data_IF_432365862233
#
_entry.id   IF_432365862233
#
_cell.length_a   1.000
_cell.length_b   1.000
_cell.length_c   1.000
_cell.angle_alpha   90.00
_cell.angle_beta   90.00
_cell.angle_gamma   90.00
#
_symmetry.space_group_name_H-M   'P 1'
#
loop_
_entity.id
_entity.type
_entity.pdbx_description
1 polymer ?
#
# COMPACT_ATOMS: atom_id res chain seq x y z
N UNK A 1 9.06 0.68 40.66
CA UNK A 1 7.95 0.89 40.40
C UNK A 1 8.35 1.54 38.86
N UNK A 2 7.43 0.80 37.88
CA UNK A 2 8.36 0.95 36.63
C UNK A 2 7.00 1.22 35.91
N UNK A 3 6.50 2.07 35.03
CA UNK A 3 5.10 2.72 34.24
C UNK A 3 5.20 2.18 33.17
N UNK A 4 4.46 0.89 32.85
CA UNK A 4 4.35 0.93 31.72
C UNK A 4 3.52 1.31 30.61
N UNK A 5 3.97 2.23 29.82
CA UNK A 5 3.36 2.77 28.53
C UNK A 5 2.21 2.12 28.35
N UNK A 6 1.07 1.46 28.41
CA UNK A 6 -0.25 1.29 27.23
C UNK A 6 -0.47 1.51 25.87
N UNK A 7 0.20 0.93 24.90
CA UNK A 7 -0.08 1.87 23.14
C UNK A 7 -1.34 1.02 23.07
N UNK A 8 -2.47 2.23 23.59
CA UNK A 8 -3.97 1.84 22.89
C UNK A 8 -3.46 2.73 21.21
N UNK A 9 -3.48 1.69 20.31
CA UNK A 9 -3.34 2.28 18.99
C UNK A 9 -5.09 2.11 18.83
N UNK A 10 -6.25 3.34 19.20
CA UNK A 10 -7.55 3.37 18.94
C UNK A 10 -7.25 3.41 16.88
N UNK A 11 -8.18 2.61 16.07
CA UNK A 11 -8.75 3.19 14.95
C UNK A 11 -9.32 3.76 14.96
N UNK A 12 -9.23 4.83 13.95
CA UNK A 12 -10.19 6.10 13.81
C UNK A 12 -12.06 4.99 13.86
N UNK A 13 -12.63 5.81 14.78
CA UNK A 13 -13.66 5.76 14.71
C UNK A 13 -14.62 6.50 13.42
N UNK A 14 -15.68 6.07 12.82
CA UNK A 14 -16.37 6.33 11.92
C UNK A 14 -16.82 8.09 11.79
N UNK A 15 -16.96 8.85 13.27
CA UNK A 15 -16.55 10.58 13.38
C UNK A 15 -15.38 11.00 12.81
N UNK A 16 -14.49 10.35 12.60
CA UNK A 16 -13.35 10.71 12.67
C UNK A 16 -13.32 11.23 11.04
N UNK A 17 -13.48 9.81 10.08
CA UNK A 17 -13.83 10.32 9.24
C UNK A 17 -14.67 11.36 8.38
N UNK A 18 -15.97 11.61 9.02
CA UNK A 18 -16.70 12.08 8.46
C UNK A 18 -16.06 13.71 9.34
N UNK A 19 -15.42 13.49 10.20
CA UNK A 19 -15.10 15.22 10.33
C UNK A 19 -13.84 15.42 9.50
N UNK A 20 -13.28 14.85 9.23
CA UNK A 20 -11.70 14.74 8.05
C UNK A 20 -12.73 15.44 6.54
N UNK A 21 -13.61 14.62 5.65
CA UNK A 21 -14.89 14.48 4.84
C UNK A 21 -14.99 16.51 4.64
N UNK A 22 -15.69 16.87 5.99
CA UNK A 22 -15.79 18.08 6.31
C UNK A 22 -14.60 19.19 5.82
N UNK A 23 -14.12 18.90 6.74
CA UNK A 23 -12.69 19.59 7.33
C UNK A 23 -12.48 20.14 4.97
N UNK A 24 -12.62 19.46 4.65
CA UNK A 24 -11.99 18.78 3.41
C UNK A 24 -13.07 19.46 2.46
N UNK A 25 -14.11 19.65 2.73
CA UNK A 25 -14.94 20.51 1.61
C UNK A 25 -15.20 21.57 2.20
N UNK A 26 -14.41 22.53 3.19
CA UNK A 26 -14.19 23.80 3.96
C UNK A 26 -13.33 24.35 3.40
N UNK A 27 -12.23 23.74 3.07
CA UNK A 27 -10.49 24.06 2.61
C UNK A 27 -10.61 24.26 1.09
N UNK A 28 -11.53 23.94 0.49
CA UNK A 28 -11.23 23.84 -1.10
C UNK A 28 -11.45 25.60 -1.91
N UNK A 29 -10.27 25.77 -2.18
CA UNK A 29 -10.34 27.23 -2.92
C UNK A 29 -11.09 26.65 -3.86
N UNK A 30 -11.84 27.65 -3.62
CA UNK A 30 -13.41 28.02 -5.15
C UNK A 30 -12.71 27.61 -6.36
N UNK A 31 -12.61 26.71 -7.33
CA UNK A 31 -12.04 26.88 -8.96
C UNK A 31 -12.82 27.81 -9.47
N UNK A 32 -12.97 28.87 -9.93
CA UNK A 32 -13.56 29.88 -10.46
C UNK A 32 -13.86 29.60 -11.80
N UNK A 33 -14.56 28.29 -11.79
CA UNK A 33 -14.92 27.87 -13.30
C UNK A 33 -15.98 29.48 -13.79
N UNK A 34 -15.84 30.31 -14.72
CA UNK A 34 -16.34 31.27 -15.36
C UNK A 34 -17.48 30.54 -16.35
N UNK A 35 -18.46 31.05 -16.77
CA UNK A 35 -19.57 29.61 -17.53
C UNK A 35 -19.53 29.97 -19.10
N UNK A 36 -19.77 29.12 -19.13
CA UNK A 36 -20.79 28.76 -20.65
C UNK A 36 -22.33 27.85 -20.67
N UNK A 37 -23.08 28.89 -20.15
CA UNK A 37 -24.46 27.89 -21.04
C UNK A 37 -25.35 27.43 -20.51
N UNK A 38 -26.39 27.74 -19.66
CA UNK A 38 -27.26 27.51 -19.27
C UNK A 38 -27.92 26.58 -19.96
N UNK A 39 -28.69 25.59 -18.41
CA UNK A 39 -30.49 25.31 -19.35
C UNK A 39 -30.58 23.99 -17.38
N UNK A 40 -31.42 24.82 -16.82
CA UNK A 40 -32.23 24.15 -15.93
C UNK A 40 -31.77 22.76 -15.12
N UNK A 41 -31.75 23.46 -13.44
CA UNK A 41 -32.30 22.57 -12.35
C UNK A 41 -33.33 21.41 -12.77
N UNK A 42 -33.64 20.25 -12.10
CA UNK A 42 -34.31 19.71 -11.26
C UNK A 42 -33.59 19.46 -10.03
N UNK A 43 -34.33 19.68 -9.06
CA UNK A 43 -34.75 19.50 -7.02
C UNK A 43 -35.44 18.57 -7.32
N UNK A 44 -34.78 17.34 -6.47
CA UNK A 44 -35.55 16.12 -5.83
C UNK A 44 -34.85 16.20 -4.57
N UNK A 45 -35.48 15.36 -3.49
CA UNK A 45 -35.34 15.44 -2.27
C UNK A 45 -34.59 14.29 -1.98
N UNK A 46 -33.99 14.72 -0.85
CA UNK A 46 -33.23 13.71 0.18
C UNK A 46 -33.84 12.65 0.68
N UNK A 47 -33.65 11.27 0.38
CA UNK A 47 -34.91 10.44 1.01
C UNK A 47 -33.81 9.41 1.46
N UNK A 48 -33.93 8.82 3.15
CA UNK A 48 -33.27 7.82 3.74
C UNK A 48 -32.17 6.91 3.36
N UNK A 49 -30.74 7.15 3.89
CA UNK A 49 -30.15 6.14 4.24
C UNK A 49 -30.60 4.84 4.55
N UNK A 50 -30.44 3.38 3.91
CA UNK A 50 -30.86 2.36 4.47
C UNK A 50 -29.33 1.50 5.22
N UNK A 51 -30.04 0.99 6.05
CA UNK A 51 -29.47 0.57 7.16
C UNK A 51 -28.53 -0.23 6.74
N UNK A 52 -27.19 0.43 7.56
CA UNK A 52 -25.63 -0.70 7.46
C UNK A 52 -25.60 -2.42 7.13
N UNK A 53 -24.87 -2.55 5.97
CA UNK A 53 -24.76 -4.02 5.86
C UNK A 53 -23.77 -4.73 6.93
N UNK A 54 -23.63 -5.59 7.39
CA UNK A 54 -23.22 -6.06 8.20
C UNK A 54 -21.19 -6.10 7.26
N UNK A 55 -20.46 -5.34 7.77
CA UNK A 55 -19.04 -5.35 7.57
C UNK A 55 -18.39 -6.29 7.80
N UNK A 56 -18.21 -6.80 6.70
CA UNK A 56 -16.69 -7.83 7.06
C UNK A 56 -15.39 -7.34 7.34
N UNK A 57 -15.78 -7.45 8.60
CA UNK A 57 -14.44 -6.58 9.45
C UNK A 57 -13.21 -7.85 9.52
N UNK A 58 -12.44 -7.18 8.26
CA UNK A 58 -11.27 -7.48 8.62
C UNK A 58 -10.75 -7.66 10.13
N UNK A 59 -11.02 -8.05 11.23
CA UNK A 59 -10.31 -8.05 12.09
C UNK A 59 -9.85 -7.94 12.40
N UNK A 60 -9.07 -6.55 13.15
CA UNK A 60 -7.56 -6.05 14.24
C UNK A 60 -7.73 -7.00 15.27
N UNK A 61 -7.60 -8.19 15.72
CA UNK A 61 -7.69 -8.80 16.53
C UNK A 61 -5.86 -8.77 17.07
N UNK A 62 -5.66 -8.05 18.34
CA UNK A 62 -4.82 -7.79 19.15
C UNK A 62 -4.65 -8.84 19.95
N UNK A 63 -3.90 -10.22 19.34
CA UNK A 63 -3.60 -11.51 20.01
C UNK A 63 -2.52 -10.69 21.05
N UNK A 64 -3.23 -10.95 22.38
CA UNK A 64 -2.25 -11.62 23.65
C UNK A 64 -1.27 -12.57 23.54
N UNK A 65 0.09 -12.48 23.85
CA UNK A 65 0.30 -14.05 23.81
C UNK A 65 0.32 -14.45 25.26
N UNK A 66 -0.02 -16.02 25.35
CA UNK A 66 -0.10 -16.51 26.31
C UNK A 66 0.67 -17.57 25.72
N UNK A 67 1.73 -17.75 26.24
CA UNK A 67 2.81 -18.82 26.04
C UNK A 67 2.48 -20.46 26.48
N UNK A 68 2.15 -21.45 25.53
CA UNK A 68 2.19 -22.67 25.55
C UNK A 68 3.69 -24.01 25.44
N UNK A 69 4.02 -24.29 26.78
CA UNK A 69 4.73 -24.62 26.73
C UNK A 69 4.23 -26.52 26.33
N UNK A 70 4.31 -26.83 25.43
CA UNK A 70 3.99 -28.37 25.12
C UNK A 70 4.87 -28.82 23.88
N UNK A 71 5.98 -30.06 24.09
CA UNK A 71 6.76 -31.01 23.45
C UNK A 71 5.91 -31.08 21.60
N UNK A 72 7.16 -31.70 20.97
CA UNK A 72 7.33 -32.06 20.11
C UNK A 72 6.61 -33.10 19.27
N UNK A 73 6.89 -33.28 18.23
CA UNK A 73 6.38 -34.72 17.09
C UNK A 73 5.01 -34.45 17.04
N UNK A 74 5.04 -33.77 15.45
CA UNK A 74 4.31 -33.77 14.46
C UNK A 74 4.13 -32.44 13.59
N UNK A 75 5.41 -31.90 13.51
CA UNK A 75 5.76 -30.90 12.54
C UNK A 75 5.55 -30.78 10.95
N UNK A 76 6.19 -31.71 10.41
CA UNK A 76 6.42 -32.31 8.88
C UNK A 76 5.05 -32.10 7.86
N UNK A 77 3.88 -32.61 8.44
CA UNK A 77 2.91 -33.13 7.77
C UNK A 77 1.71 -31.34 7.50
N UNK A 78 1.95 -31.04 8.29
CA UNK A 78 1.33 -29.51 8.42
C UNK A 78 1.95 -28.22 7.43
N UNK A 79 2.81 -28.52 7.48
CA UNK A 79 3.80 -27.25 6.94
C UNK A 79 3.88 -26.97 5.10
N UNK A 80 3.53 -28.33 4.98
CA UNK A 80 3.61 -28.85 3.80
C UNK A 80 2.00 -28.41 3.06
N UNK A 81 1.32 -28.94 3.87
CA UNK A 81 -0.05 -28.25 3.40
C UNK A 81 -0.69 -27.20 4.19
N UNK A 82 -0.10 -25.84 4.59
CA UNK A 82 -0.15 -24.32 4.89
C UNK A 82 0.44 -23.43 3.74
N UNK A 83 1.43 -23.82 2.97
CA UNK A 83 2.19 -23.58 1.95
C UNK A 83 1.47 -23.55 0.48
N UNK A 84 0.40 -24.75 0.63
CA UNK A 84 -0.45 -24.55 -0.46
C UNK A 84 -1.48 -23.80 -0.52
N UNK A 85 -2.26 -22.99 0.65
CA UNK A 85 -3.41 -22.52 1.33
C UNK A 85 -3.62 -20.79 0.94
N UNK A 86 -2.82 -20.61 0.26
CA UNK A 86 -2.35 -19.01 -0.09
C UNK A 86 -1.76 -18.37 -1.04
N UNK A 87 -1.85 -17.73 -1.90
CA UNK A 87 -1.37 -17.28 -2.83
C UNK A 87 -0.98 -15.77 -2.85
N UNK A 88 -0.13 -15.07 -3.43
CA UNK A 88 -0.46 -13.63 -3.78
C UNK A 88 0.39 -13.51 -5.05
N UNK A 89 0.38 -12.72 -6.13
CA UNK A 89 0.82 -12.51 -7.46
C UNK A 89 0.31 -11.08 -7.82
N UNK A 90 2.03 -10.92 -8.60
CA UNK A 90 1.90 -9.43 -9.29
C UNK A 90 1.71 -10.02 -10.99
N UNK A 91 1.46 -8.77 -11.45
CA UNK A 91 1.99 -8.47 -12.48
C UNK A 91 2.01 -7.27 -13.04
N UNK A 92 2.69 -6.43 -14.07
CA UNK A 92 2.50 -5.38 -14.61
C UNK A 92 1.17 -4.72 -15.05
N UNK A 93 0.59 -3.58 -15.07
CA UNK A 93 -0.40 -3.08 -15.61
C UNK A 93 -0.22 -2.90 -16.79
N UNK A 94 -1.51 -2.75 -17.85
CA UNK A 94 -1.86 -2.17 -19.12
C UNK A 94 -0.61 -1.32 -19.69
N UNK A 95 -0.27 -0.90 -20.90
CA UNK A 95 0.53 -0.18 -21.37
C UNK A 95 -0.04 1.28 -20.63
N UNK A 96 -0.90 1.65 -20.72
CA UNK A 96 -1.78 2.75 -20.47
C UNK A 96 -1.95 3.37 -19.05
N UNK A 97 -1.21 2.30 -18.28
CA UNK A 97 -1.65 2.85 -16.94
C UNK A 97 0.11 2.48 -16.57
N UNK A 98 0.92 1.75 -17.16
CA UNK A 98 2.42 2.14 -16.63
C UNK A 98 2.88 2.86 -16.20
N UNK A 99 2.65 4.31 -16.59
CA UNK A 99 2.93 5.47 -16.08
C UNK A 99 2.14 5.69 -14.10
N UNK A 100 1.49 5.11 -13.53
CA UNK A 100 0.00 5.42 -12.92
C UNK A 100 0.51 4.61 -12.09
N UNK A 101 0.06 2.87 -12.45
CA UNK A 101 0.30 1.78 -11.18
C UNK A 101 1.58 1.41 -11.54
N UNK A 102 2.31 0.56 -10.37
CA UNK A 102 3.43 0.30 -9.99
C UNK A 102 3.01 -1.74 -10.51
N UNK A 103 2.01 -2.02 -10.17
CA UNK A 103 1.63 -3.40 -10.49
C UNK A 103 -0.06 -3.12 -10.04
N UNK A 104 -0.39 -4.68 -10.63
CA UNK A 104 -1.61 -5.11 -10.50
C UNK A 104 -1.39 -6.44 -9.56
N UNK A 105 -2.15 -6.63 -8.44
CA UNK A 105 -1.88 -7.92 -7.99
C UNK A 105 -3.86 -8.84 -7.44
N UNK A 106 -3.31 -9.90 -6.97
CA UNK A 106 -4.04 -11.11 -6.65
C UNK A 106 -3.81 -11.61 -5.45
N UNK A 107 -4.66 -11.67 -4.24
CA UNK A 107 -4.26 -12.50 -2.93
C UNK A 107 -5.41 -13.67 -3.19
N UNK A 108 -5.32 -15.10 -2.72
CA UNK A 108 -6.29 -15.54 -2.65
C UNK A 108 -5.37 -16.64 -1.88
N UNK A 109 -7.31 -16.76 -0.45
CA UNK A 109 -6.55 -17.98 0.06
C UNK A 109 -7.79 -18.90 0.33
N UNK A 110 -7.11 -20.17 0.11
CA UNK A 110 -7.70 -21.42 0.07
C UNK A 110 -9.11 -21.87 0.76
N UNK A 111 -10.31 -22.09 0.40
CA UNK A 111 -11.50 -22.23 1.19
C UNK A 111 -10.67 -23.91 2.17
N UNK A 112 -11.02 -23.42 3.07
CA UNK A 112 -10.45 -24.64 4.28
C UNK A 112 -9.05 -24.52 4.78
N UNK A 113 -8.48 -23.43 4.26
CA UNK A 113 -7.24 -23.06 5.11
C UNK A 113 -7.28 -22.02 6.24
N UNK A 114 -6.37 -22.41 6.91
CA UNK A 114 -6.48 -21.27 8.19
C UNK A 114 -6.34 -20.13 7.55
N UNK A 115 -6.62 -19.37 8.56
CA UNK A 115 -6.65 -17.96 8.22
C UNK A 115 -5.18 -17.78 7.92
N UNK A 116 -4.81 -17.25 7.25
CA UNK A 116 -3.95 -16.10 7.02
C UNK A 116 -3.57 -14.76 7.52
N UNK A 117 -2.28 -14.81 8.33
CA UNK A 117 -1.96 -13.80 8.67
C UNK A 117 -1.01 -12.78 7.77
N UNK A 118 -1.97 -11.93 7.15
CA UNK A 118 -0.60 -11.08 6.32
C UNK A 118 0.11 -9.95 6.62
N UNK A 119 1.26 -10.00 6.81
CA UNK A 119 1.82 -8.20 7.10
C UNK A 119 2.38 -7.37 6.02
N UNK A 120 1.84 -6.44 6.00
CA UNK A 120 1.75 -5.47 4.98
C UNK A 120 2.43 -4.22 5.51
N UNK A 121 4.09 -3.88 4.81
CA UNK A 121 4.99 -3.04 5.15
C UNK A 121 4.96 -1.92 4.51
N UNK A 122 5.33 -1.12 4.63
CA UNK A 122 5.26 0.58 4.35
C UNK A 122 6.29 0.32 2.63
N UNK A 123 5.49 0.72 1.83
CA UNK A 123 5.34 0.71 0.16
C UNK A 123 5.67 2.16 -0.19
N UNK A 124 5.45 2.86 0.30
CA UNK A 124 5.59 4.54 -0.53
C UNK A 124 4.30 4.63 -1.78
N UNK A 125 3.17 3.56 -1.69
CA UNK A 125 2.41 3.78 -2.32
C UNK A 125 0.90 3.68 -1.41
N UNK A 126 -0.42 4.18 -2.35
CA UNK A 126 -1.73 3.89 -1.81
C UNK A 126 -2.31 2.78 -3.35
N UNK A 127 -3.20 1.91 -2.52
CA UNK A 127 -3.68 0.84 -2.92
C UNK A 127 -5.30 1.14 -2.82
N UNK A 128 -5.98 0.50 -4.36
CA UNK A 128 -7.04 0.33 -4.07
C UNK A 128 -7.05 -1.24 -4.25
N UNK A 129 -8.55 -1.76 -3.40
CA UNK A 129 -8.17 -3.28 -3.10
C UNK A 129 -9.99 -3.49 -3.36
N UNK A 130 -10.28 -4.63 -3.84
CA UNK A 130 -11.66 -5.39 -4.22
C UNK A 130 -11.66 -6.56 -3.66
N UNK A 131 -12.61 -6.82 -2.77
CA UNK A 131 -13.21 -8.26 -2.27
C UNK A 131 -14.06 -8.87 -2.98
N UNK A 132 -13.95 -9.97 -4.16
CA UNK A 132 -14.86 -10.45 -4.65
C UNK A 132 -16.09 -11.10 -4.04
N UNK A 133 -15.98 -11.73 -3.16
CA UNK A 133 -16.85 -12.30 -2.27
C UNK A 133 -18.09 -11.26 -1.97
N UNK A 134 -17.78 -10.39 -1.98
CA UNK A 134 -18.65 -9.06 -1.05
C UNK A 134 -18.87 -7.98 -1.83
N UNK A 135 -18.03 -7.46 -3.05
CA UNK A 135 -17.85 -6.67 -3.85
C UNK A 135 -16.96 -5.10 -3.12
N UNK A 136 -16.91 -5.56 -1.66
CA UNK A 136 -16.41 -4.43 -1.36
C UNK A 136 -14.99 -4.00 -1.77
N UNK A 137 -15.02 -2.29 -2.06
CA UNK A 137 -13.78 -2.04 -2.81
C UNK A 137 -13.18 -1.15 -1.70
N UNK A 138 -12.04 -1.11 -1.18
CA UNK A 138 -11.30 -0.41 -0.37
C UNK A 138 -10.19 0.53 -0.79
N UNK A 139 -9.67 2.29 -0.43
CA UNK A 139 -8.32 2.69 -0.51
C UNK A 139 -7.45 2.30 0.70
N UNK A 140 -6.32 1.90 0.75
CA UNK A 140 -5.27 1.88 1.57
C UNK A 140 -4.33 3.15 1.28
N UNK A 141 -4.21 3.86 2.24
CA UNK A 141 -3.36 5.02 2.53
C UNK A 141 -1.96 4.72 2.65
N UNK A 142 -0.92 5.58 2.80
CA UNK A 142 0.42 5.36 2.83
C UNK A 142 0.73 5.03 3.68
N UNK A 143 1.23 4.12 4.42
CA UNK A 143 2.17 3.17 5.28
C UNK A 143 3.06 3.84 6.27
N UNK A 144 3.05 4.21 7.11
CA UNK A 144 4.12 4.67 8.19
C UNK A 144 4.55 3.22 9.07
N UNK A 145 3.44 2.50 9.45
CA UNK A 145 4.51 1.39 10.29
C UNK A 145 3.43 0.22 9.73
N UNK A 146 4.24 -1.24 9.71
CA UNK A 146 3.30 -2.05 9.46
C UNK A 146 2.12 -2.39 10.22
N UNK A 147 1.21 -3.37 9.46
CA UNK A 147 0.10 -3.76 9.81
C UNK A 147 0.08 -5.01 9.77
N UNK A 148 -0.91 -5.73 10.79
CA UNK A 148 -0.93 -7.56 10.54
C UNK A 148 -2.78 -7.28 10.30
N UNK A 149 -3.07 -8.18 9.44
CA UNK A 149 -4.42 -8.46 8.75
C UNK A 149 -4.94 -10.13 8.76
N UNK A 150 -5.59 -10.44 9.10
CA UNK A 150 -6.26 -11.33 9.10
C UNK A 150 -7.16 -11.62 7.76
N UNK A 151 -6.81 -12.33 7.06
CA UNK A 151 -7.68 -13.27 6.10
C UNK A 151 -8.29 -13.95 6.12
N UNK A 152 -9.41 -14.36 5.89
CA UNK A 152 -10.12 -15.24 5.87
C UNK A 152 -10.51 -16.50 4.89
N UNK A 153 -10.37 -17.82 5.19
CA UNK A 153 -10.44 -18.37 4.02
C UNK A 153 -11.43 -18.61 3.30
N UNK A 154 -11.17 -18.96 1.96
CA UNK A 154 -12.48 -18.64 1.05
C UNK A 154 -12.28 -17.23 -0.24
N UNK A 155 -11.44 -16.02 0.25
CA UNK A 155 -11.28 -14.99 -0.19
C UNK A 155 -10.23 -14.43 -1.08
N UNK A 156 -10.88 -14.25 -2.07
CA UNK A 156 -9.98 -13.44 -3.33
C UNK A 156 -10.17 -11.93 -3.42
N UNK A 157 -8.99 -11.17 -3.27
CA UNK A 157 -8.79 -9.74 -3.10
C UNK A 157 -8.22 -9.72 -4.52
N UNK A 158 -8.59 -8.45 -5.16
CA UNK A 158 -7.75 -7.97 -6.32
C UNK A 158 -7.78 -6.24 -6.09
N UNK A 159 -5.98 -6.19 -6.29
CA UNK A 159 -6.00 -4.60 -6.06
C UNK A 159 -5.23 -4.53 -7.26
N UNK A 160 -5.25 -2.51 -7.15
CA UNK A 160 -3.78 -2.01 -7.97
C UNK A 160 -2.77 -1.29 -7.14
N UNK A 161 -1.51 -1.19 -7.36
CA UNK A 161 -0.63 -0.25 -6.67
C UNK A 161 -0.08 0.83 -7.45
N UNK A 162 -0.92 2.08 -6.85
CA UNK A 162 0.03 3.42 -7.58
C UNK A 162 1.03 3.41 -7.48
N UNK A 163 1.75 4.50 -8.56
CA UNK A 163 3.09 4.78 -8.27
C UNK A 163 3.35 5.66 -6.99
N UNK A 164 3.86 5.76 -6.54
CA UNK A 164 4.28 7.19 -5.26
C UNK A 164 3.64 8.47 -5.68
N UNK A 165 3.00 9.45 -5.19
CA UNK A 165 2.12 10.54 -5.40
C UNK A 165 1.39 10.36 -6.20
N UNK A 166 0.76 9.16 -7.19
CA UNK A 166 -0.37 9.24 -7.98
C UNK A 166 -1.41 9.46 -7.67
N UNK A 167 -2.20 8.48 -6.55
CA UNK A 167 -3.03 8.51 -6.33
C UNK A 167 -3.89 9.59 -5.64
N UNK A 168 -3.54 10.62 -5.40
CA UNK A 168 -4.35 11.88 -4.71
C UNK A 168 -5.32 12.04 -6.14
N UNK A 169 -4.53 12.23 -7.32
CA UNK A 169 -5.28 12.87 -8.42
C UNK A 169 -6.18 12.06 -8.36
N UNK A 170 -6.42 11.30 -8.27
CA UNK A 170 -7.46 9.70 -8.59
C UNK A 170 -9.03 9.86 -7.39
N UNK A 171 -8.31 9.96 -6.42
CA UNK A 171 -9.07 9.88 -4.83
C UNK A 171 -9.18 11.35 -5.00
N UNK A 172 -9.40 12.38 -5.35
CA UNK A 172 -9.67 14.09 -4.97
C UNK A 172 -9.68 14.32 -3.91
N UNK A 173 -8.25 13.36 -3.23
CA UNK A 173 -8.06 13.63 -1.40
C UNK A 173 -6.40 14.11 -1.42
N UNK A 174 -6.16 14.98 -0.78
CA UNK A 174 -4.30 14.52 -0.15
C UNK A 174 -3.90 13.42 0.67
N UNK A 175 -2.79 13.01 0.03
CA UNK A 175 -2.29 11.67 0.44
C UNK A 175 -1.85 11.75 1.99
N UNK A 176 -2.04 13.24 2.96
CA UNK A 176 -2.35 12.81 3.84
C UNK A 176 -3.39 12.81 4.96
N UNK A 177 -4.31 12.89 4.20
CA UNK A 177 -5.33 12.43 4.88
C UNK A 177 -5.49 11.37 5.12
N UNK A 178 -5.08 10.33 4.64
CA UNK A 178 -4.84 8.81 3.87
C UNK A 178 -3.82 8.52 4.98
N UNK A 179 -3.05 8.91 5.87
CA UNK A 179 -1.48 7.99 5.97
C UNK A 179 -2.31 7.21 7.52
N UNK A 180 -1.79 5.94 6.83
CA UNK A 180 -2.26 4.50 8.02
C UNK A 180 -3.48 4.61 8.27
N UNK A 181 -4.37 5.00 7.38
CA UNK A 181 -6.08 4.89 7.10
C UNK A 181 -6.16 3.65 6.31
N UNK A 182 -7.70 2.81 6.00
CA UNK A 182 -7.89 2.19 5.14
C UNK A 182 -9.68 2.82 5.08
N UNK A 183 -10.08 3.18 4.03
CA UNK A 183 -11.36 3.18 3.88
C UNK A 183 -12.00 2.95 2.79
N UNK A 184 -13.91 2.60 2.60
CA UNK A 184 -14.77 2.17 1.81
C UNK A 184 -14.23 3.05 0.79
N UNK A 185 -13.94 2.81 -0.33
CA UNK A 185 -14.10 3.60 -1.46
C UNK A 185 -15.26 4.61 -1.71
N UNK A 186 -16.40 4.11 -1.72
CA UNK A 186 -17.68 4.64 -1.72
C UNK A 186 -17.66 6.15 -0.99
N UNK A 187 -16.86 6.03 -0.20
CA UNK A 187 -16.88 7.87 0.66
C UNK A 187 -16.00 8.80 0.09
N UNK A 188 -15.10 7.86 -0.99
CA UNK A 188 -14.73 8.84 -2.16
C UNK A 188 -15.00 8.92 -3.51
N UNK A 189 -15.62 7.93 -4.21
CA UNK A 189 -16.15 8.15 -5.13
C UNK A 189 -17.62 7.47 -5.40
N UNK A 190 -18.43 7.36 -4.36
CA UNK A 190 -19.54 7.15 -4.09
C UNK A 190 -20.55 6.24 -5.35
N UNK A 191 -21.04 6.45 -5.91
CA UNK A 191 -21.93 4.91 -6.50
C UNK A 191 -21.40 4.44 -7.14
N UNK A 192 -20.05 5.18 -7.88
CA UNK A 192 -19.34 4.38 -9.06
C UNK A 192 -18.04 3.54 -8.25
N UNK A 193 -17.90 4.11 -6.99
CA UNK A 193 -17.57 2.55 -6.74
C UNK A 193 -18.33 1.10 -5.77
N UNK A 194 -19.91 1.65 -5.72
CA UNK A 194 -20.94 0.58 -5.85
C UNK A 194 -20.74 -0.02 -6.83
N UNK A 195 -21.05 0.72 -7.95
CA UNK A 195 -21.37 0.07 -9.48
C UNK A 195 -19.63 -1.15 -9.36
N UNK A 196 -18.27 -0.49 -9.40
CA UNK A 196 -17.32 -0.98 -9.57
C UNK A 196 -16.88 -2.44 -8.81
N UNK A 197 -17.52 -2.41 -7.65
CA UNK A 197 -17.51 -3.41 -6.32
C UNK A 197 -18.26 -4.33 -7.43
N UNK A 198 -19.64 -4.28 -7.61
CA UNK A 198 -20.82 -5.07 -8.44
C UNK A 198 -19.74 -5.98 -9.40
N UNK A 199 -19.39 -5.11 -10.46
CA UNK A 199 -18.26 -5.55 -11.16
C UNK A 199 -17.07 -6.75 -10.58
N UNK A 200 -16.42 -6.14 -10.30
CA UNK A 200 -15.74 -7.10 -9.31
C UNK A 200 -16.31 -8.76 -8.94
N UNK A 201 -17.39 -8.12 -8.25
CA UNK A 201 -17.95 -9.36 -7.92
C UNK A 201 -18.68 -10.68 -8.53
N UNK A 202 -19.32 -10.33 -10.01
CA UNK A 202 -20.00 -10.77 -10.72
C UNK A 202 -18.82 -11.11 -12.16
N UNK A 203 -17.46 -10.94 -11.60
CA UNK A 203 -16.09 -11.59 -12.70
C UNK A 203 -16.38 -13.39 -12.71
N UNK A 204 -15.88 -13.16 -14.20
CA UNK A 204 -15.73 -14.83 -13.91
C UNK A 204 -14.88 -15.08 -13.17
N UNK A 205 -13.57 -14.48 -13.19
CA UNK A 205 -12.32 -15.09 -12.26
C UNK A 205 -11.35 -13.65 -12.06
N UNK A 206 -10.40 -14.10 -10.86
CA UNK A 206 -10.02 -12.81 -10.24
C UNK A 206 -8.93 -11.74 -11.54
N UNK A 207 -8.96 -12.46 -12.28
CA UNK A 207 -8.08 -11.73 -13.68
C UNK A 207 -8.65 -10.86 -14.22
N UNK A 208 -10.66 -11.20 -14.56
CA UNK A 208 -11.85 -10.63 -15.25
C UNK A 208 -11.53 -9.44 -14.31
N UNK A 209 -12.00 -9.74 -12.92
CA UNK A 209 -11.66 -8.55 -12.18
C UNK A 209 -10.38 -7.63 -11.87
N UNK A 210 -9.10 -8.03 -12.49
CA UNK A 210 -8.31 -6.97 -12.19
C UNK A 210 -8.19 -6.30 -13.17
N UNK A 211 -8.45 -6.88 -14.34
CA UNK A 211 -8.88 -6.10 -15.39
C UNK A 211 -10.18 -4.81 -15.40
N UNK A 212 -11.01 -5.66 -15.07
CA UNK A 212 -12.59 -4.52 -14.54
C UNK A 212 -11.74 -3.34 -13.65
N UNK A 213 -10.76 -3.46 -12.69
CA UNK A 213 -10.48 -2.68 -11.89
C UNK A 213 -9.75 -1.50 -12.58
N UNK A 214 -8.45 -2.06 -13.65
CA UNK A 214 -7.68 -1.34 -14.75
C UNK A 214 -8.52 -0.83 -15.27
N UNK A 215 -9.66 -0.84 -15.47
CA UNK A 215 -10.63 -0.43 -16.61
C UNK A 215 -11.08 0.94 -15.96
N UNK A 216 -11.24 0.95 -15.07
CA UNK A 216 -11.87 2.02 -13.93
C UNK A 216 -10.87 2.87 -13.39
N UNK A 217 -9.64 2.63 -13.60
CA UNK A 217 -8.69 3.80 -13.45
C UNK A 217 -8.14 3.99 -14.71
N UNK A 218 -8.69 3.70 -15.98
CA UNK A 218 -8.47 3.86 -17.40
C UNK A 218 -9.44 5.18 -17.36
N UNK A 219 -10.78 5.24 -17.23
CA UNK A 219 -12.07 5.50 -17.28
C UNK A 219 -11.63 7.27 -16.57
N UNK A 220 -11.15 6.94 -15.30
CA UNK A 220 -10.64 7.94 -14.22
C UNK A 220 -9.90 8.92 -14.84
N UNK A 221 -8.59 7.93 -15.58
CA UNK A 221 -7.70 8.98 -15.92
C UNK A 221 -7.60 9.95 -16.64
N UNK A 222 -8.78 10.03 -17.81
CA UNK A 222 -9.09 10.99 -18.50
C UNK A 222 -9.33 12.12 -17.86
N UNK A 223 -10.05 12.25 -16.90
CA UNK A 223 -10.74 13.07 -15.74
C UNK A 223 -9.32 13.94 -14.59
N UNK A 224 -9.06 13.05 -14.43
CA UNK A 224 -7.74 12.95 -13.30
C UNK A 224 -6.92 14.49 -13.44
N UNK A 225 -6.24 15.13 -12.89
CA UNK A 225 -5.21 15.80 -13.17
C UNK A 225 -3.99 15.46 -12.97
N UNK A 226 -2.77 15.26 -13.69
CA UNK A 226 -1.98 14.37 -13.86
C UNK A 226 -1.20 14.62 -12.34
N UNK A 227 -0.17 13.93 -12.12
CA UNK A 227 0.75 13.58 -11.01
C UNK A 227 1.24 14.55 -10.93
N UNK A 228 1.94 15.57 -10.01
CA UNK A 228 3.06 16.55 -9.32
C UNK A 228 4.31 16.23 -10.26
N UNK A 229 4.61 16.89 -11.16
CA UNK A 229 6.31 16.98 -11.99
C UNK A 229 6.95 16.73 -10.77
N UNK A 230 6.96 17.91 -9.90
CA UNK A 230 8.01 17.63 -8.89
C UNK A 230 8.35 16.72 -8.07
N UNK A 231 7.27 16.20 -7.54
CA UNK A 231 7.18 15.02 -6.59
C UNK A 231 7.66 13.60 -7.22
N UNK A 232 7.02 13.93 -8.54
CA UNK A 232 7.64 12.63 -9.84
C UNK A 232 8.98 12.73 -9.61
N UNK A 233 9.60 14.36 -9.95
CA UNK A 233 11.05 13.96 -10.28
C UNK A 233 11.85 13.89 -8.96
N UNK A 234 11.18 14.55 -7.59
CA UNK A 234 11.74 14.50 -6.23
C UNK A 234 11.66 12.57 -5.91
N UNK A 235 11.29 11.69 -6.00
CA UNK A 235 10.69 10.46 -6.14
C UNK A 235 11.69 9.58 -6.93
N UNK A 236 11.72 9.97 -7.93
CA UNK A 236 12.67 9.55 -9.00
C UNK A 236 14.50 9.58 -8.37
N UNK A 237 14.96 10.64 -7.77
CA UNK A 237 15.58 11.23 -7.33
C UNK A 237 16.70 10.95 -6.32
N UNK A 238 15.49 10.38 -5.13
CA UNK A 238 15.70 9.78 -3.69
C UNK A 238 15.46 7.86 -4.22
N UNK A 239 15.51 7.51 -4.96
CA UNK A 239 15.51 6.18 -5.20
C UNK A 239 17.07 5.98 -4.69
N UNK A 240 17.25 4.53 -3.69
CA UNK A 240 18.21 4.29 -3.10
C UNK A 240 19.60 3.81 -3.88
N UNK A 241 19.41 3.74 -5.26
CA UNK A 241 20.53 3.73 -6.17
C UNK A 241 21.28 4.95 -6.46
N UNK A 242 20.29 6.01 -6.20
CA UNK A 242 20.93 7.62 -6.36
C UNK A 242 21.61 8.04 -5.09
N UNK A 243 22.68 8.59 -5.13
CA UNK A 243 23.48 8.71 -4.15
C UNK A 243 22.99 10.37 -3.90
N UNK A 244 21.87 10.92 -4.31
CA UNK A 244 21.07 11.86 -4.24
C UNK A 244 20.41 12.19 -2.58
N UNK A 245 20.84 13.07 -2.18
CA UNK A 245 19.94 13.46 -0.43
C UNK A 245 18.81 14.26 -1.18
N UNK A 246 18.14 14.48 0.71
CA UNK A 246 17.05 15.28 0.43
C UNK A 246 17.47 17.12 0.09
N UNK A 247 18.64 17.04 0.50
CA UNK A 247 18.93 18.64 0.31
C UNK A 247 19.54 18.37 -0.92
N UNK A 248 20.39 17.95 -1.40
CA UNK A 248 20.67 17.98 -2.76
C UNK A 248 19.21 18.24 -3.81
N UNK A 249 18.39 17.22 -3.89
CA UNK A 249 16.63 17.39 -4.44
C UNK A 249 16.64 18.70 -4.44
N UNK A 250 16.33 19.17 -2.78
CA UNK A 250 15.69 20.39 -3.13
C UNK A 250 16.78 21.58 -3.93
N UNK A 251 17.77 21.78 -3.42
CA UNK A 251 18.92 22.51 -4.11
C UNK A 251 18.98 22.37 -5.76
N UNK A 252 18.62 21.09 -6.42
CA UNK A 252 18.76 20.84 -7.67
C UNK A 252 16.99 21.43 -8.50
N UNK A 253 15.86 21.20 -7.56
CA UNK A 253 14.52 21.31 -8.04
C UNK A 253 14.25 23.21 -7.57
N UNK A 254 15.00 23.67 -7.37
CA UNK A 254 15.11 25.16 -7.12
C UNK A 254 13.89 25.50 -6.27
N UNK A 255 13.86 25.04 -5.19
CA UNK A 255 12.51 24.95 -4.01
C UNK A 255 12.65 24.88 -2.47
N UNK A 256 12.24 25.63 -1.50
CA UNK A 256 12.63 25.82 -0.52
C UNK A 256 12.24 24.43 0.55
N UNK A 257 13.09 23.98 1.50
CA UNK A 257 12.74 22.46 2.28
C UNK A 257 11.15 22.72 2.48
N UNK A 258 10.46 23.59 2.90
CA UNK A 258 9.29 23.64 3.46
C UNK A 258 7.80 23.14 2.15
N UNK A 259 8.67 23.82 1.03
CA UNK A 259 7.83 23.35 -0.07
C UNK A 259 7.77 22.08 -0.65
N UNK A 260 8.81 21.82 -0.37
CA UNK A 260 8.86 20.28 -0.58
C UNK A 260 8.75 19.22 0.19
N UNK A 261 8.58 19.83 1.63
CA UNK A 261 7.52 19.13 2.52
C UNK A 261 6.10 19.18 2.35
N UNK A 262 5.59 20.18 1.78
CA UNK A 262 4.09 20.27 2.11
C UNK A 262 3.55 19.98 0.68
N UNK A 263 4.33 19.46 -0.20
CA UNK A 263 3.80 19.00 -1.35
C UNK A 263 4.02 17.62 -1.32
N UNK A 264 5.07 16.63 -0.59
CA UNK A 264 5.31 15.68 -0.32
C UNK A 264 4.27 14.96 0.47
N UNK A 265 4.12 16.04 1.93
CA UNK A 265 2.59 15.63 2.60
C UNK A 265 1.70 15.67 1.46
N UNK A 266 1.34 16.27 1.09
CA UNK A 266 -0.09 16.32 -0.07
C UNK A 266 -0.10 14.95 -1.02
N UNK A 267 1.17 14.46 -1.63
CA UNK A 267 1.09 13.48 -2.58
C UNK A 267 1.80 12.67 -2.01
N UNK A 268 2.37 12.26 -0.84
CA UNK A 268 2.30 10.78 -0.29
C UNK A 268 1.99 10.56 1.09
N UNK A 269 1.98 11.94 1.68
CA UNK A 269 1.17 11.59 3.18
C UNK A 269 2.50 11.90 4.22
N UNK A 270 3.80 11.89 3.43
CA UNK A 270 4.66 12.35 4.35
C UNK A 270 6.14 12.53 4.20
N UNK A 271 6.97 12.82 4.96
CA UNK A 271 8.18 14.09 3.90
C UNK A 271 8.89 13.03 3.40
N UNK A 272 9.98 13.80 2.90
CA UNK A 272 10.90 13.09 1.61
C UNK A 272 11.87 12.34 2.57
N UNK A 273 12.53 12.48 4.34
CA UNK A 273 13.63 11.96 4.69
C UNK A 273 12.48 10.28 4.71
N UNK A 274 11.35 10.05 4.77
CA UNK A 274 10.29 9.62 5.23
C UNK A 274 10.12 8.25 4.12
N UNK A 275 9.85 9.00 3.02
CA UNK A 275 9.87 8.25 1.65
C UNK A 275 11.07 7.68 1.18
N UNK A 276 12.14 7.85 1.51
CA UNK A 276 13.99 8.08 1.53
C UNK A 276 13.77 6.47 2.29
N UNK A 277 13.51 6.34 3.31
CA UNK A 277 13.65 5.55 4.18
C UNK A 277 12.75 4.24 3.66
N UNK A 278 11.82 4.27 2.85
CA UNK A 278 10.61 3.39 2.87
C UNK A 278 11.32 2.38 1.75
N UNK A 279 11.91 3.75 0.71
CA UNK A 279 12.49 3.85 -0.75
C UNK A 279 13.76 2.26 -0.75
N UNK A 280 14.26 2.59 0.21
CA UNK A 280 15.47 1.99 0.80
C UNK A 280 15.59 0.37 1.14
N UNK A 281 14.22 0.73 2.21
CA UNK A 281 13.44 -0.65 2.69
C UNK A 281 13.26 -1.41 1.71
N UNK A 282 12.60 -0.98 0.33
CA UNK A 282 11.89 -1.73 -0.54
C UNK A 282 13.21 -2.14 -1.41
N UNK A 283 14.18 -1.15 -1.57
CA UNK A 283 15.38 -2.04 -2.52
C UNK A 283 15.90 -2.75 -1.28
N UNK A 284 16.13 -3.18 0.08
CA UNK A 284 16.51 -4.26 1.10
C UNK A 284 15.71 -5.20 0.22
N UNK A 285 14.43 -5.47 0.69
CA UNK A 285 13.47 -6.44 -0.16
C UNK A 285 13.62 -6.81 -1.63
N UNK A 286 13.95 -6.47 -2.53
CA UNK A 286 14.21 -6.34 -4.01
C UNK A 286 15.79 -7.45 -3.78
N UNK A 287 16.32 -7.58 -3.06
CA UNK A 287 17.58 -8.31 -2.52
C UNK A 287 17.04 -9.09 -2.01
N UNK A 288 16.46 -10.05 -1.24
CA UNK A 288 16.43 -10.49 -0.14
C UNK A 288 16.34 -12.14 -0.70
N UNK A 289 16.06 -11.99 -2.21
CA UNK A 289 16.14 -13.43 -2.99
C UNK A 289 17.33 -14.21 -3.01
N UNK A 290 18.56 -13.28 -3.01
CA UNK A 290 19.54 -13.90 -3.40
C UNK A 290 20.13 -13.99 -1.56
N UNK A 291 19.65 -13.80 -0.80
CA UNK A 291 19.97 -14.06 0.76
C UNK A 291 19.39 -15.48 0.79
N UNK A 292 18.21 -15.68 0.47
CA UNK A 292 17.35 -16.91 0.39
C UNK A 292 18.15 -18.14 -0.79
N UNK A 293 18.68 -17.65 -1.84
CA UNK A 293 19.81 -18.73 -2.52
C UNK A 293 21.07 -18.88 -1.38
N UNK A 294 21.34 -18.27 -0.66
CA UNK A 294 22.65 -18.24 0.30
C UNK A 294 23.62 -17.65 -0.43
N UNK A 295 23.40 -16.53 -1.18
CA UNK A 295 24.56 -15.96 -2.55
C UNK A 295 24.35 -14.93 -1.26
N UNK A 296 24.15 -14.38 -0.29
CA UNK A 296 24.81 -13.31 0.52
C UNK A 296 24.09 -12.87 1.59
N UNK A 297 25.28 -12.23 2.40
CA UNK A 297 25.18 -11.91 3.79
C UNK A 297 24.31 -10.75 4.24
N UNK A 298 23.46 -10.59 5.61
CA UNK A 298 23.09 -9.08 6.08
C UNK A 298 23.37 -8.04 5.37
N UNK A 299 24.75 -8.30 5.50
CA UNK A 299 26.01 -6.90 5.63
C UNK A 299 26.10 -6.53 4.05
N UNK A 300 25.74 -7.45 3.45
CA UNK A 300 26.33 -7.55 1.72
C UNK A 300 24.78 -6.76 1.37
N UNK A 301 23.79 -7.10 1.86
CA UNK A 301 22.38 -6.67 1.41
C UNK A 301 22.37 -5.48 2.06
N UNK A 302 22.71 -5.31 3.32
CA UNK A 302 22.18 -3.56 4.04
C UNK A 302 23.35 -2.77 2.72
N UNK A 303 24.71 -2.83 2.46
CA UNK A 303 24.99 -2.29 1.54
C UNK A 303 25.02 -2.00 0.02
N UNK A 304 24.37 -2.90 -0.41
CA UNK A 304 23.76 -2.85 -1.54
C UNK A 304 22.26 -2.38 -2.13
N UNK A 305 21.57 -1.92 -0.69
CA UNK A 305 20.36 -1.33 -0.39
C UNK A 305 20.74 0.02 -0.06
N UNK A 306 21.89 0.68 0.26
CA UNK A 306 22.12 1.69 0.57
C UNK A 306 22.06 2.20 2.11
N UNK A 307 22.20 0.97 2.77
CA UNK A 307 22.55 1.69 4.30
C UNK A 307 24.02 1.66 5.00
N UNK A 308 24.37 2.36 6.03
CA UNK A 308 25.28 2.97 6.31
C UNK A 308 25.98 1.55 6.74
N UNK A 309 25.52 0.48 7.65
CA UNK A 309 26.14 -0.39 8.17
C UNK A 309 24.64 -1.51 8.63
N UNK A 310 25.35 -2.36 9.32
CA UNK A 310 24.08 -3.76 9.50
C UNK A 310 23.17 -3.40 10.70
N UNK A 311 23.63 -2.64 11.21
CA UNK A 311 22.94 -2.09 12.36
C UNK A 311 22.05 -0.43 12.09
N UNK A 312 22.43 0.05 11.01
CA UNK A 312 21.34 0.84 10.37
C UNK A 312 19.89 0.42 9.91
N UNK A 313 20.37 -1.30 8.86
CA UNK A 313 19.32 -1.51 8.29
C UNK A 313 18.54 -2.55 9.65
N UNK A 314 19.25 -2.88 10.73
CA UNK A 314 18.00 -3.32 11.78
C UNK A 314 17.38 -2.97 12.50
N UNK A 315 17.67 -1.54 12.89
CA UNK A 315 17.04 -0.05 13.77
C UNK A 315 15.85 0.10 12.27
N UNK A 316 16.07 0.23 10.95
CA UNK A 316 14.92 0.69 10.56
C UNK A 316 14.18 -0.45 9.79
N UNK A 317 14.47 -1.67 10.04
CA UNK A 317 13.55 -2.62 9.38
C UNK A 317 13.27 -3.29 10.81
N UNK A 318 13.26 -3.12 11.81
CA UNK A 318 12.50 -3.06 12.88
C UNK A 318 11.19 -2.05 13.24
N UNK A 319 11.48 -0.85 12.85
CA UNK A 319 10.29 0.30 12.70
C UNK A 319 9.73 0.50 11.82
N UNK A 320 9.80 -0.62 10.58
CA UNK A 320 8.94 -0.32 9.34
C UNK A 320 8.33 -1.97 9.15
N UNK A 321 8.72 -3.20 9.87
CA UNK A 321 8.45 -4.13 9.89
C UNK A 321 8.16 -4.58 11.55
N UNK A 322 8.36 -3.86 12.55
CA UNK A 322 8.33 -4.44 14.01
C UNK A 322 9.27 -5.74 14.11
N UNK A 323 10.51 -6.16 13.55
CA UNK A 323 10.87 -7.39 13.24
C UNK A 323 12.63 -6.78 12.78
N UNK A 324 13.53 -7.56 13.84
CA UNK A 324 14.47 -7.86 12.71
C UNK A 324 14.55 -8.46 11.57
N UNK A 325 15.85 -8.15 10.88
CA UNK A 325 16.10 -8.35 9.35
C UNK A 325 15.81 -9.89 9.59
N UNK A 326 16.45 -10.44 10.44
CA UNK A 326 16.69 -11.85 9.98
C UNK A 326 15.02 -12.40 11.11
N UNK A 327 14.25 -12.15 11.44
CA UNK A 327 12.94 -12.77 11.94
C UNK A 327 12.33 -12.16 11.33
N UNK A 328 12.45 -11.00 10.31
CA UNK A 328 11.27 -10.96 9.05
C UNK A 328 11.59 -11.59 8.17
N UNK A 329 12.98 -11.99 7.67
CA UNK A 329 13.28 -12.71 6.18
C UNK A 329 12.52 -14.31 6.76
N UNK A 330 12.70 -15.03 7.89
CA UNK A 330 12.13 -16.05 8.53
C UNK A 330 10.79 -16.13 8.38
N UNK A 331 10.21 -14.34 8.58
CA UNK A 331 8.72 -14.67 8.49
C UNK A 331 8.29 -15.10 7.26
N UNK A 332 8.64 -13.92 6.32
CA UNK A 332 8.96 -14.06 4.79
C UNK A 332 9.13 -15.64 3.76
N UNK A 333 9.82 -16.31 4.22
CA UNK A 333 10.45 -17.72 4.33
C UNK A 333 8.99 -18.51 4.15
N UNK A 334 8.64 -18.51 5.70
CA UNK A 334 7.33 -19.12 6.15
C UNK A 334 6.32 -18.92 5.85
N UNK A 335 4.94 -17.92 5.32
CA UNK A 335 4.43 -16.85 5.02
C UNK A 335 4.24 -16.94 3.69
N UNK A 336 5.49 -16.71 2.91
CA UNK A 336 5.37 -15.94 1.34
C UNK A 336 6.17 -16.73 0.80
N UNK A 337 7.18 -17.74 0.67
CA UNK A 337 8.23 -18.38 -0.44
C UNK A 337 7.07 -19.68 0.02
N UNK A 338 6.62 -20.49 -1.32
CA UNK A 338 7.31 -19.95 -2.64
C UNK A 338 5.47 -19.61 -3.37
N UNK A 339 4.54 -19.07 -2.31
CA UNK A 339 3.40 -18.96 -3.21
C UNK A 339 3.00 -17.63 -3.50
N UNK A 340 4.29 -16.37 -2.95
CA UNK A 340 4.13 -14.99 -3.11
C UNK A 340 4.99 -14.84 -4.25
N UNK A 341 4.38 -14.03 -5.34
CA UNK A 341 5.61 -13.44 -6.82
C UNK A 341 5.16 -12.01 -6.30
N UNK A 342 6.64 -11.59 -6.45
CA UNK A 342 6.58 -9.68 -6.41
C UNK A 342 7.33 -9.03 -7.38
N UNK A 343 7.68 -10.23 -8.52
CA UNK A 343 8.88 -9.58 -9.22
C UNK A 343 8.55 -8.32 -10.35
N UNK A 344 7.17 -8.20 -10.56
CA UNK A 344 6.81 -7.25 -10.96
C UNK A 344 7.01 -5.34 -10.38
N UNK A 345 7.06 -5.49 -9.15
CA UNK A 345 7.40 -4.56 -7.91
C UNK A 345 9.02 -4.47 -8.00
N UNK A 346 9.59 -5.69 -8.07
CA UNK A 346 10.86 -6.04 -7.52
C UNK A 346 11.97 -6.28 -8.46
N UNK A 347 11.75 -6.69 -9.32
CA UNK A 347 12.51 -6.39 -10.72
C UNK A 347 13.40 -5.39 -11.11
N UNK A 348 12.23 -4.40 -11.27
CA UNK A 348 13.14 -2.29 -11.71
C UNK A 348 14.06 -2.75 -10.18
N UNK A 349 13.67 -2.59 -9.19
CA UNK A 349 14.41 -2.20 -7.87
C UNK A 349 15.54 -3.25 -7.90
N UNK A 350 15.64 -4.42 -8.03
CA UNK A 350 16.78 -5.15 -8.18
C UNK A 350 18.10 -4.96 -9.42
N UNK A 351 16.80 -4.41 -10.45
CA UNK A 351 17.97 -4.49 -12.03
C UNK A 351 18.94 -3.01 -11.07
N UNK A 352 17.92 -1.90 -10.84
CA UNK A 352 18.82 -0.72 -10.60
C UNK A 352 19.88 -0.74 -9.56
N UNK A 353 19.85 -1.62 -8.59
CA UNK A 353 20.39 -1.35 -7.44
C UNK A 353 21.88 -2.62 -7.86
N UNK A 354 21.69 -3.58 -8.81
CA UNK A 354 22.66 -4.33 -9.17
C UNK A 354 23.29 -3.96 -10.38
N UNK A 355 23.07 -2.68 -11.43
CA UNK A 355 23.61 -2.35 -12.15
C UNK A 355 24.71 -1.13 -11.30
N UNK A 356 25.83 -1.47 -12.14
CA UNK A 356 27.07 -0.08 -11.58
C UNK A 356 26.66 0.92 -11.65
N UNK A 357 27.19 1.87 -10.89
CA UNK A 357 26.54 3.29 -11.13
C UNK A 357 27.36 3.90 -12.06
N UNK A 358 26.46 4.56 -13.64
CA UNK A 358 27.18 4.53 -14.41
C UNK A 358 27.54 6.10 -13.77
N UNK A 359 28.92 6.02 -13.50
CA UNK A 359 29.67 7.31 -13.08
C UNK A 359 29.41 8.53 -14.56
#
# INVERSE_FOLDING_TARGET
MHHRKDFQNAVPVRDDVDVILERWQQELPEFDASPMGTTSKPTAPMSAIPPARTAVVLNRTVVRRDSPTGRGDAVMSTAGRALNSQSYRERLPGPQLAGMLSCVWILQVSTGAPAYEHRTVPNGCIEIAGVLDTGLVRVAGPRRKPTLEQVSQGVTVVGVRFRPGVAPAFLGLPAGELVDLELDLDLLWGQSAVTLGARLAEAASPEDAAIALEQEIVVRSAAAPGASPLVTEAVKRLQPWRAGNVSEVTRELFISPRQVRRHFVAALGYGPKTLQRILRFQGFLALCDDHHAGNSTLSRLAAAAGYADQAHLTRECSQLTGLTPSAFLDEMVRSCVPTHDHAPSFAPLRRALLQPARR
#
